data_IF_171898984274
#
_entry.id   IF_171898984274
#
_cell.length_a   1.000
_cell.length_b   1.000
_cell.length_c   1.000
_cell.angle_alpha   90.00
_cell.angle_beta   90.00
_cell.angle_gamma   90.00
#
_symmetry.space_group_name_H-M   'P 1'
#
loop_
_entity.id
_entity.type
_entity.pdbx_description
1 polymer ?
#
# COMPACT_ATOMS: atom_id res chain seq x y z
N UNK A 1 25.65 -1.20 6.36
CA UNK A 1 24.16 -1.85 6.85
C UNK A 1 23.04 -1.16 7.06
N UNK A 2 23.11 -0.80 5.77
CA UNK A 2 21.33 -0.04 5.81
C UNK A 2 19.68 -0.80 6.20
N UNK A 3 19.58 -0.18 7.32
CA UNK A 3 18.73 -0.40 8.11
C UNK A 3 17.30 0.02 7.04
N UNK A 4 16.53 -0.72 6.08
CA UNK A 4 15.31 -0.71 5.35
C UNK A 4 14.10 -0.45 6.89
N UNK A 5 13.74 0.50 6.68
CA UNK A 5 12.63 1.04 7.59
C UNK A 5 11.40 1.37 6.69
N UNK A 6 10.73 -0.59 6.61
CA UNK A 6 9.67 -0.70 5.63
C UNK A 6 8.04 0.32 6.69
N UNK A 7 7.17 1.04 5.47
CA UNK A 7 6.64 1.58 5.92
C UNK A 7 5.72 0.46 6.99
N UNK A 8 5.79 -0.48 6.95
CA UNK A 8 5.32 -1.37 8.32
C UNK A 8 5.83 -1.51 9.58
N UNK A 9 7.02 -0.79 9.72
CA UNK A 9 7.77 -0.45 10.72
C UNK A 9 7.40 0.89 11.96
N UNK A 10 6.40 1.65 10.92
CA UNK A 10 6.06 3.18 11.57
C UNK A 10 4.29 2.77 12.63
N UNK A 11 4.75 1.74 13.18
CA UNK A 11 4.00 0.90 14.52
C UNK A 11 5.93 1.50 15.66
N UNK A 12 6.47 2.07 15.31
CA UNK A 12 8.63 1.92 15.87
C UNK A 12 8.28 3.57 16.23
N UNK A 13 7.64 3.95 17.70
CA UNK A 13 8.55 4.78 18.39
C UNK A 13 9.10 6.08 18.16
N UNK A 14 9.24 6.30 16.56
CA UNK A 14 9.91 7.48 16.02
C UNK A 14 9.24 8.41 15.44
N UNK A 15 7.81 8.10 14.56
CA UNK A 15 7.21 8.56 13.94
C UNK A 15 6.35 10.26 14.63
N UNK A 16 5.91 11.26 13.97
CA UNK A 16 5.23 11.99 14.79
C UNK A 16 3.82 11.75 14.96
N UNK A 17 3.53 11.78 16.42
CA UNK A 17 2.09 11.22 17.07
C UNK A 17 0.84 11.76 15.92
N UNK A 18 0.91 12.31 15.21
CA UNK A 18 0.00 12.68 14.12
C UNK A 18 0.08 11.54 13.47
N UNK A 19 1.26 11.43 12.20
CA UNK A 19 1.04 10.35 11.49
C UNK A 19 0.84 8.80 12.26
N UNK A 20 1.26 8.60 13.10
CA UNK A 20 1.17 7.43 13.99
C UNK A 20 -0.59 7.40 14.46
N UNK A 21 -1.13 8.37 14.50
CA UNK A 21 -2.56 8.68 14.95
C UNK A 21 -3.31 8.17 13.40
N UNK A 22 -3.04 8.86 12.54
CA UNK A 22 -3.80 8.94 10.95
C UNK A 22 -3.02 7.43 10.37
N UNK A 23 -2.52 6.63 10.70
CA UNK A 23 -2.44 5.35 10.50
C UNK A 23 -3.64 4.43 11.02
N UNK A 24 -3.68 4.67 12.43
CA UNK A 24 -4.05 3.80 13.23
C UNK A 24 -6.04 4.41 12.47
N UNK A 25 -6.47 5.62 12.73
CA UNK A 25 -7.85 5.87 12.28
C UNK A 25 -8.07 5.35 10.60
N UNK A 26 -7.30 5.74 9.85
CA UNK A 26 -6.97 4.49 8.41
C UNK A 26 -7.45 2.93 8.71
N UNK A 27 -6.85 2.45 9.68
CA UNK A 27 -7.08 0.95 9.88
C UNK A 27 -8.37 0.72 10.33
N UNK A 28 -9.08 1.49 11.34
CA UNK A 28 -10.17 1.50 11.93
C UNK A 28 -11.64 1.69 11.34
N UNK A 29 -10.99 2.76 10.05
CA UNK A 29 -11.76 3.60 9.01
C UNK A 29 -12.20 1.62 8.40
N UNK A 30 -10.69 1.19 7.67
CA UNK A 30 -10.97 0.30 6.61
C UNK A 30 -11.00 -0.47 6.78
N UNK A 31 -11.03 -1.51 8.58
CA UNK A 31 -11.23 -2.69 8.89
C UNK A 31 -12.71 -2.20 9.51
N UNK A 32 -13.63 -1.27 9.24
CA UNK A 32 -14.79 -1.12 9.63
C UNK A 32 -15.16 -1.10 11.29
N UNK A 33 -14.13 -0.57 11.89
CA UNK A 33 -14.16 -0.33 13.35
C UNK A 33 -15.07 0.91 13.53
N UNK A 34 -14.94 1.74 12.64
CA UNK A 34 -15.39 3.11 12.53
C UNK A 34 -16.67 2.89 11.14
N UNK A 35 -17.71 2.56 11.61
CA UNK A 35 -18.34 2.30 10.75
C UNK A 35 -19.17 3.48 9.59
N UNK A 36 -19.52 3.11 8.38
CA UNK A 36 -19.45 3.96 7.38
C UNK A 36 -21.14 4.62 8.00
N UNK A 37 -20.82 6.14 7.68
CA UNK A 37 -21.96 7.06 8.25
C UNK A 37 -21.82 7.88 9.80
N UNK A 38 -20.87 6.94 10.23
CA UNK A 38 -20.52 6.78 12.09
C UNK A 38 -20.02 8.28 12.04
N UNK A 39 -20.51 8.95 12.86
CA UNK A 39 -19.80 10.71 13.34
C UNK A 39 -18.59 10.90 14.20
N UNK A 40 -17.41 11.35 13.81
CA UNK A 40 -15.99 11.08 14.45
C UNK A 40 -15.92 12.61 15.17
N UNK A 41 -16.02 12.49 16.46
CA UNK A 41 -15.96 13.70 17.37
C UNK A 41 -14.99 13.27 18.01
N UNK A 42 -14.05 15.23 17.51
CA UNK A 42 -12.62 15.33 18.42
C UNK A 42 -12.68 14.71 19.47
N UNK A 43 -13.35 15.08 20.71
CA UNK A 43 -13.65 14.64 22.19
C UNK A 43 -13.38 12.88 21.84
N UNK A 44 -14.44 12.35 21.54
CA UNK A 44 -14.31 10.35 21.26
C UNK A 44 -12.86 10.22 20.90
N UNK A 45 -12.21 10.78 19.59
CA UNK A 45 -11.00 10.40 19.58
C UNK A 45 -9.83 11.21 20.00
N UNK A 46 -10.00 12.11 20.84
CA UNK A 46 -9.15 12.51 22.02
C UNK A 46 -8.85 11.19 22.90
N UNK A 47 -9.96 10.99 23.66
CA UNK A 47 -10.24 9.83 24.50
C UNK A 47 -9.81 8.35 23.90
N UNK A 48 -9.88 8.07 23.16
CA UNK A 48 -10.23 7.34 22.65
C UNK A 48 -8.44 6.40 22.21
N UNK A 49 -7.94 7.75 21.86
CA UNK A 49 -5.93 7.79 20.97
C UNK A 49 -5.06 8.09 22.29
N UNK A 50 -5.97 8.69 23.74
CA UNK A 50 -4.98 9.19 24.87
C UNK A 50 -4.21 10.40 24.21
N UNK A 51 -4.55 11.63 22.90
CA UNK A 51 -3.63 12.14 22.44
C UNK A 51 -4.63 13.61 22.42
N UNK A 52 -3.96 14.58 22.21
CA UNK A 52 -4.30 16.15 22.64
C UNK A 52 -5.70 16.12 21.09
N UNK A 53 -6.09 17.99 21.31
CA UNK A 53 -7.08 17.60 19.61
C UNK A 53 -6.15 18.28 18.36
N UNK A 54 -5.08 18.75 18.78
CA UNK A 54 -4.16 19.27 17.36
C UNK A 54 -4.10 18.06 16.44
N UNK A 55 -3.59 16.74 17.19
CA UNK A 55 -3.03 15.46 16.14
C UNK A 55 -4.51 14.86 15.74
N UNK A 56 -5.35 15.25 16.32
CA UNK A 56 -7.10 14.72 16.53
C UNK A 56 -7.34 14.98 14.48
N UNK A 57 -7.43 16.48 14.72
CA UNK A 57 -7.68 17.66 13.16
C UNK A 57 -6.95 17.47 12.66
N UNK A 58 -5.35 17.45 12.70
CA UNK A 58 -4.44 17.20 11.30
C UNK A 58 -5.28 15.72 10.59
N UNK A 59 -4.70 14.93 11.80
CA UNK A 59 -5.69 13.45 11.08
C UNK A 59 -6.89 13.52 10.42
N UNK A 60 -8.01 14.34 11.27
CA UNK A 60 -9.44 14.07 10.33
C UNK A 60 -9.60 14.83 8.59
N UNK A 61 -8.59 16.04 8.90
CA UNK A 61 -7.94 16.77 7.99
C UNK A 61 -7.46 15.72 6.64
N UNK A 62 -6.30 14.69 7.13
CA UNK A 62 -5.81 14.27 5.92
C UNK A 62 -6.86 12.90 5.71
N UNK A 63 -7.95 12.30 6.53
CA UNK A 63 -8.72 11.14 6.24
C UNK A 63 -10.04 12.02 5.35
N UNK A 64 -10.37 12.92 4.95
CA UNK A 64 -10.96 13.48 4.07
C UNK A 64 -10.29 14.46 2.82
N UNK A 65 -8.73 14.70 3.14
CA UNK A 65 -8.38 14.80 1.62
C UNK A 65 -8.17 13.17 0.87
N UNK A 66 -7.88 11.90 1.94
CA UNK A 66 -8.00 11.13 1.42
C UNK A 66 -9.19 10.05 0.80
N UNK A 67 -10.39 11.24 1.23
CA UNK A 67 -11.64 10.60 0.88
C UNK A 67 -12.64 9.65 1.85
N UNK A 68 -12.06 9.39 3.03
CA UNK A 68 -12.58 8.25 3.97
C UNK A 68 -13.14 9.08 5.03
N UNK A 69 -13.49 10.37 5.19
CA UNK A 69 -14.39 11.26 6.23
C UNK A 69 -14.71 12.48 4.84
N UNK A 70 -16.07 12.69 5.11
CA UNK A 70 -16.65 13.60 4.94
C UNK A 70 -16.36 15.08 5.99
N UNK A 71 -16.38 16.37 6.10
CA UNK A 71 -16.60 17.38 7.16
C UNK A 71 -17.75 18.06 6.50
N UNK A 72 -19.28 17.46 7.32
CA UNK A 72 -20.10 18.55 6.68
C UNK A 72 -20.35 20.22 7.84
N UNK A 73 -20.21 20.74 7.60
CA UNK A 73 -20.99 22.43 8.14
C UNK A 73 -21.70 22.20 8.97
N UNK A 74 -21.21 22.63 10.14
CA UNK A 74 -22.09 22.32 11.58
C UNK A 74 -22.78 21.14 12.14
N UNK A 75 -22.26 19.63 11.12
CA UNK A 75 -22.65 18.51 11.44
C UNK A 75 -21.38 17.88 11.70
N UNK A 76 -20.10 18.30 11.69
CA UNK A 76 -18.64 17.48 12.44
C UNK A 76 -18.29 16.83 11.18
N UNK A 77 -17.35 15.53 11.15
CA UNK A 77 -16.59 14.56 10.58
C UNK A 77 -17.76 12.92 10.79
N UNK A 78 -18.11 12.74 9.34
CA UNK A 78 -18.53 11.42 8.93
C UNK A 78 -17.77 10.54 8.56
N UNK A 79 -17.45 9.31 8.67
CA UNK A 79 -16.55 8.15 8.05
C UNK A 79 -17.92 7.82 6.73
N UNK A 80 -17.08 7.92 5.64
CA UNK A 80 -17.12 7.57 4.07
C UNK A 80 -17.19 6.28 3.64
N UNK A 81 -15.55 6.10 4.33
CA UNK A 81 -14.94 4.47 3.98
C UNK A 81 -14.84 3.93 3.08
N UNK A 82 -14.53 3.21 2.10
CA UNK A 82 -14.65 2.49 1.02
C UNK A 82 -15.66 1.71 0.97
N UNK A 83 -16.36 1.76 -0.65
CA UNK A 83 -17.19 0.71 -0.70
C UNK A 83 -16.73 -0.25 -1.54
N UNK A 84 -16.84 -1.47 -1.82
CA UNK A 84 -16.61 -2.27 -3.46
C UNK A 84 -16.10 -2.13 -4.37
N UNK A 85 -16.82 -0.79 -4.93
CA UNK A 85 -16.90 -0.10 -5.99
C UNK A 85 -15.69 0.80 -6.07
N UNK A 86 -15.49 1.46 -5.08
CA UNK A 86 -14.28 2.27 -4.86
C UNK A 86 -12.78 1.65 -4.87
N UNK A 87 -13.15 0.66 -4.01
CA UNK A 87 -11.67 -0.81 -4.26
C UNK A 87 -11.44 -1.08 -5.49
N UNK A 88 -12.86 -2.08 -6.25
CA UNK A 88 -12.46 -2.18 -7.67
C UNK A 88 -11.53 -0.79 -8.41
N UNK A 89 -12.34 0.60 -8.74
CA UNK A 89 -12.06 1.59 -8.97
C UNK A 89 -10.46 1.99 -8.84
N UNK A 90 -10.11 2.04 -7.98
CA UNK A 90 -9.04 1.80 -7.43
C UNK A 90 -7.84 1.33 -7.73
N UNK A 91 -8.14 -0.37 -7.76
CA UNK A 91 -7.26 -1.33 -8.53
C UNK A 91 -7.08 -0.97 -9.84
N UNK A 92 -8.07 -0.50 -10.79
CA UNK A 92 -7.97 -0.04 -12.07
C UNK A 92 -7.11 1.17 -12.34
N UNK A 93 -7.37 2.19 -11.59
CA UNK A 93 -6.66 3.21 -11.57
C UNK A 93 -5.27 2.75 -11.13
N UNK A 94 -5.01 1.93 -10.24
CA UNK A 94 -2.97 1.36 -9.68
C UNK A 94 -2.56 0.70 -10.69
N UNK A 95 -3.76 -0.26 -11.17
CA UNK A 95 -2.69 -1.06 -12.43
C UNK A 95 -2.13 0.00 -13.47
N UNK A 96 -2.55 1.06 -13.56
CA UNK A 96 -2.31 2.33 -15.12
C UNK A 96 -0.96 3.17 -14.04
N UNK A 97 -1.00 3.40 -13.00
CA UNK A 97 0.17 3.59 -13.00
C UNK A 97 1.61 2.70 -12.07
N UNK A 98 0.98 1.37 -12.00
CA UNK A 98 2.10 0.57 -11.11
C UNK A 98 2.98 0.10 -12.93
N UNK A 99 2.14 0.07 -14.11
CA UNK A 99 2.75 -0.20 -15.46
C UNK A 99 3.56 1.04 -15.67
N UNK A 100 3.40 2.20 -15.48
CA UNK A 100 3.93 3.26 -15.65
C UNK A 100 4.99 3.52 -15.02
N UNK A 101 5.37 3.00 -13.67
CA UNK A 101 6.52 3.18 -12.63
C UNK A 101 7.30 2.57 -12.88
N UNK A 102 6.63 0.96 -13.48
CA UNK A 102 7.95 -0.17 -13.69
C UNK A 102 8.86 0.53 -14.75
N UNK A 103 8.15 1.34 -16.61
CA UNK A 103 8.51 1.44 -17.27
C UNK A 103 9.72 2.79 -17.15
N UNK A 104 8.73 3.52 -16.29
CA UNK A 104 10.14 4.60 -15.67
C UNK A 104 11.37 4.14 -15.44
N UNK A 105 10.98 2.86 -14.04
CA UNK A 105 11.79 2.26 -13.22
C UNK A 105 12.70 1.63 -13.67
N UNK A 106 12.59 1.08 -15.33
CA UNK A 106 13.48 0.35 -15.72
C UNK A 106 14.48 0.90 -16.54
N UNK A 107 14.16 2.27 -17.32
CA UNK A 107 14.66 3.83 -18.33
C UNK A 107 15.54 4.18 -17.19
N UNK A 108 14.81 4.57 -15.75
CA UNK A 108 16.06 5.13 -14.95
C UNK A 108 16.82 4.83 -13.97
N UNK A 109 16.65 3.92 -13.28
CA UNK A 109 17.26 3.24 -12.24
C UNK A 109 18.78 3.17 -12.47
N UNK A 110 19.15 3.38 -11.32
CA UNK A 110 20.53 3.67 -10.97
C UNK A 110 20.78 2.12 -10.37
N UNK A 111 22.57 1.89 -10.52
CA UNK A 111 22.76 0.46 -9.99
C UNK A 111 22.41 0.44 -8.60
N UNK A 112 22.31 1.44 -7.79
CA UNK A 112 22.25 1.61 -6.37
C UNK A 112 20.61 1.20 -6.18
N UNK A 113 19.89 1.94 -7.35
CA UNK A 113 18.33 1.33 -7.27
C UNK A 113 18.33 -0.45 -7.71
N UNK A 114 19.14 -0.65 -8.62
CA UNK A 114 19.03 -2.46 -9.26
C UNK A 114 19.38 -3.22 -7.38
N UNK A 115 20.33 -2.53 -6.48
CA UNK A 115 21.02 -3.47 -6.15
C UNK A 115 20.14 -3.54 -4.93
N UNK A 116 19.26 -2.68 -4.62
CA UNK A 116 17.86 -2.49 -3.35
C UNK A 116 17.03 -3.36 -4.05
N UNK A 117 16.75 -3.27 -5.30
CA UNK A 117 15.76 -4.61 -6.06
C UNK A 117 15.76 -5.56 -6.05
N UNK A 118 17.47 -6.56 -6.22
CA UNK A 118 17.36 -7.52 -6.32
C UNK A 118 17.56 -7.73 -4.45
N UNK A 119 18.23 -7.10 -3.68
CA UNK A 119 18.15 -7.55 -1.86
C UNK A 119 17.04 -7.73 -1.54
N UNK A 120 15.86 -6.63 -2.38
CA UNK A 120 14.58 -6.88 -1.70
C UNK A 120 14.01 -8.54 -2.14
N UNK A 121 14.21 -8.97 -3.83
CA UNK A 121 13.80 -10.00 -4.12
C UNK A 121 14.03 -10.81 -3.42
N UNK A 122 15.42 -11.02 -3.39
CA UNK A 122 15.94 -12.39 -2.87
C UNK A 122 15.19 -12.52 -0.94
N UNK A 123 15.00 -11.55 -0.16
CA UNK A 123 13.96 -11.87 0.88
C UNK A 123 12.76 -12.24 0.48
N UNK A 124 12.25 -11.79 -0.89
CA UNK A 124 10.83 -12.30 -0.84
C UNK A 124 11.01 -14.17 -1.33
N UNK A 125 12.42 -14.63 -1.85
CA UNK A 125 12.47 -15.72 -2.34
C UNK A 125 12.58 -16.45 -0.68
N UNK A 126 13.38 -15.94 0.15
CA UNK A 126 13.53 -16.38 1.49
C UNK A 126 12.25 -16.59 2.49
N UNK A 127 11.62 -15.66 2.17
CA UNK A 127 10.47 -15.78 2.85
C UNK A 127 9.45 -17.01 2.25
N UNK A 128 9.13 -16.36 1.36
CA UNK A 128 8.39 -17.51 0.64
C UNK A 128 8.65 -19.11 0.59
N UNK A 129 9.91 -19.42 0.89
CA UNK A 129 10.42 -20.86 0.96
C UNK A 129 10.13 -21.61 2.30
N UNK A 130 10.12 -20.57 3.35
CA UNK A 130 9.64 -20.48 4.43
C UNK A 130 8.26 -20.20 5.18
N UNK A 131 7.86 -20.02 4.19
CA UNK A 131 6.41 -19.77 3.99
C UNK A 131 5.74 -18.40 4.86
N UNK A 132 6.43 -17.91 5.29
CA UNK A 132 6.27 -16.54 6.34
C UNK A 132 5.03 -15.67 5.35
N UNK A 133 3.98 -15.74 5.45
CA UNK A 133 2.96 -14.53 4.89
C UNK A 133 3.21 -13.73 5.26
N UNK A 134 3.60 -12.97 6.43
CA UNK A 134 3.51 -11.57 7.17
C UNK A 134 4.80 -10.68 6.73
N UNK A 135 6.02 -11.79 6.72
CA UNK A 135 7.17 -10.68 6.39
C UNK A 135 7.43 -10.86 4.88
N UNK A 136 6.75 -11.56 4.01
CA UNK A 136 6.46 -11.56 2.57
C UNK A 136 5.81 -10.61 1.77
N UNK A 137 4.80 -10.27 3.00
CA UNK A 137 3.95 -9.34 2.50
C UNK A 137 4.49 -8.34 2.80
N UNK A 138 5.23 -7.55 4.27
CA UNK A 138 5.80 -6.38 4.30
C UNK A 138 6.85 -6.36 3.08
N UNK A 139 7.82 -7.56 2.75
CA UNK A 139 8.65 -7.12 1.65
C UNK A 139 8.09 -7.25 0.27
N UNK A 140 7.30 -7.78 -0.22
CA UNK A 140 6.20 -7.22 -1.21
C UNK A 140 5.97 -5.85 -1.58
N UNK A 141 5.57 -5.05 -0.26
CA UNK A 141 5.30 -3.82 -0.01
C UNK A 141 6.71 -2.99 -0.64
N UNK A 142 7.98 -3.38 0.19
CA UNK A 142 9.25 -3.07 -0.08
C UNK A 142 9.43 -3.18 -1.61
N UNK A 143 9.21 -4.08 -2.20
CA UNK A 143 9.46 -4.37 -3.60
C UNK A 143 8.94 -3.17 -4.10
N UNK A 144 7.89 -2.64 -4.27
CA UNK A 144 6.82 -1.95 -5.30
C UNK A 144 7.16 -0.32 -4.56
N UNK A 145 7.71 -0.29 -3.50
CA UNK A 145 8.55 0.91 -3.11
C UNK A 145 9.71 1.16 -3.92
N UNK A 146 10.61 -0.02 -3.96
CA UNK A 146 11.82 0.42 -4.70
C UNK A 146 11.99 0.60 -6.43
N UNK A 147 10.66 0.44 -6.55
CA UNK A 147 10.21 0.46 -7.97
C UNK A 147 9.94 1.98 -8.39
N UNK A 148 8.81 2.30 -7.58
CA UNK A 148 8.25 3.60 -7.31
C UNK A 148 9.34 4.89 -6.88
N UNK A 149 10.54 4.78 -5.91
CA UNK A 149 11.23 5.52 -5.83
C UNK A 149 12.65 5.27 -7.41
N UNK A 150 12.68 4.00 -7.96
CA UNK A 150 13.34 3.97 -9.08
C UNK A 150 13.02 4.38 -10.00
N UNK A 151 11.80 4.77 -10.37
CA UNK A 151 10.92 5.59 -11.58
C UNK A 151 11.05 7.41 -11.31
N UNK A 152 12.21 7.54 -10.64
CA UNK A 152 12.76 9.16 -10.28
C UNK A 152 11.70 9.60 -10.60
N UNK A 153 10.12 9.49 -10.21
CA UNK A 153 8.88 10.56 -10.34
C UNK A 153 8.16 10.90 -9.02
N UNK A 154 8.15 11.49 -8.49
CA UNK A 154 8.15 12.15 -6.93
C UNK A 154 6.16 12.14 -6.48
N UNK A 155 5.95 12.47 -8.23
CA UNK A 155 4.18 12.64 -7.56
C UNK A 155 3.53 10.68 -7.82
N UNK A 156 4.34 10.32 -8.87
CA UNK A 156 3.59 8.90 -8.83
C UNK A 156 4.11 7.95 -7.95
N UNK A 157 5.33 8.33 -7.29
CA UNK A 157 5.47 7.71 -5.57
C UNK A 157 4.36 7.70 -5.04
N UNK A 158 4.10 9.47 -3.99
CA UNK A 158 3.41 10.11 -3.59
C UNK A 158 1.77 9.20 -3.77
N UNK A 159 1.49 9.10 -4.87
CA UNK A 159 0.17 8.57 -5.59
C UNK A 159 0.26 7.11 -5.18
N UNK A 160 1.23 6.13 -5.47
CA UNK A 160 1.37 4.83 -5.73
C UNK A 160 1.70 4.53 -3.57
N UNK A 161 1.59 5.00 -3.35
CA UNK A 161 2.53 5.02 -1.99
C UNK A 161 1.03 4.86 -1.55
N UNK A 162 0.18 5.43 -1.30
CA UNK A 162 -1.19 6.06 -0.98
C UNK A 162 -2.00 4.95 -1.13
N UNK A 163 -2.18 4.65 -2.26
CA UNK A 163 -2.67 3.47 -2.92
C UNK A 163 -2.48 2.02 -1.82
N UNK A 164 -1.34 1.70 -1.99
CA UNK A 164 -0.77 0.55 -0.73
C UNK A 164 -1.08 0.41 0.79
N UNK A 165 -1.31 1.93 1.38
CA UNK A 165 -2.41 2.08 2.26
C UNK A 165 -3.90 1.35 2.31
N UNK A 166 -4.50 1.88 1.46
CA UNK A 166 -5.72 0.86 1.09
C UNK A 166 -5.80 -0.38 0.79
N UNK A 167 -4.92 -1.18 0.25
CA UNK A 167 -4.63 -2.57 -0.16
C UNK A 167 -4.80 -3.34 1.42
N UNK A 168 -3.66 -2.53 2.20
CA UNK A 168 -3.50 -3.13 2.99
C UNK A 168 -4.08 -3.47 4.08
N UNK A 169 -5.62 -2.76 3.74
CA UNK A 169 -6.57 -2.95 5.09
C UNK A 169 -7.59 -3.61 4.88
N UNK A 170 -7.63 -3.52 3.39
CA UNK A 170 -9.03 -4.69 2.80
C UNK A 170 -8.66 -5.97 3.08
N UNK A 171 -9.76 -6.29 3.85
CA UNK A 171 -9.66 -7.52 4.64
C UNK A 171 -9.62 -8.90 3.30
N UNK A 172 -8.75 -9.94 4.02
CA UNK A 172 -8.59 -10.91 3.14
C UNK A 172 -7.89 -12.12 3.62
N UNK A 173 -8.48 -12.87 4.71
CA UNK A 173 -7.89 -13.73 5.38
C UNK A 173 -8.12 -14.77 4.78
N UNK A 174 -9.16 -14.99 3.51
CA UNK A 174 -9.37 -15.77 2.80
C UNK A 174 -8.37 -16.10 2.05
N UNK A 175 -7.18 -15.46 1.09
CA UNK A 175 -6.42 -15.32 0.58
C UNK A 175 -5.17 -16.10 0.05
N UNK A 176 -4.90 -16.25 1.25
CA UNK A 176 -3.51 -16.99 1.89
C UNK A 176 -4.04 -18.40 1.77
N UNK A 177 -3.82 -19.55 0.69
CA UNK A 177 -4.18 -20.15 0.30
C UNK A 177 -2.03 -20.98 0.00
N UNK A 178 -2.33 -22.39 0.18
CA UNK A 178 -0.46 -22.78 -0.03
C UNK A 178 0.05 -22.44 -0.97
N UNK A 179 -0.82 -22.12 -2.19
CA UNK A 179 -0.08 -21.64 -3.31
C UNK A 179 0.27 -20.12 -3.45
N UNK A 180 -0.29 -19.76 -2.74
CA UNK A 180 -0.74 -18.32 -2.77
C UNK A 180 1.21 -17.57 -2.49
N UNK A 181 2.07 -17.50 -2.31
CA UNK A 181 2.74 -17.20 -1.51
C UNK A 181 3.91 -17.27 -3.03
N UNK A 182 3.60 -18.80 -3.67
CA UNK A 182 4.54 -19.02 -4.83
C UNK A 182 4.17 -18.36 -5.84
N UNK A 183 2.85 -17.97 -6.00
CA UNK A 183 2.30 -17.46 -7.49
C UNK A 183 2.74 -16.29 -7.29
N UNK A 184 2.71 -15.37 -6.01
CA UNK A 184 2.95 -14.09 -6.13
C UNK A 184 4.47 -14.34 -6.12
N UNK A 185 5.32 -14.86 -5.53
CA UNK A 185 6.80 -14.84 -6.10
C UNK A 185 6.93 -14.60 -7.57
N UNK A 186 6.50 -15.93 -8.22
CA UNK A 186 6.39 -16.09 -9.55
C UNK A 186 6.36 -14.14 -10.53
N UNK A 187 5.41 -14.11 -10.11
CA UNK A 187 4.79 -12.73 -10.76
C UNK A 187 6.10 -11.71 -10.63
N UNK A 188 6.79 -11.24 -9.38
CA UNK A 188 7.64 -10.64 -9.04
C UNK A 188 8.96 -11.11 -10.00
N UNK A 189 9.35 -11.92 -10.23
CA UNK A 189 10.08 -12.96 -10.91
C UNK A 189 10.06 -12.34 -12.12
N UNK A 190 8.88 -12.33 -12.85
CA UNK A 190 9.01 -12.19 -14.36
C UNK A 190 8.67 -10.10 -14.33
N UNK A 191 8.61 -9.51 -13.16
CA UNK A 191 8.85 -8.61 -13.37
C UNK A 191 10.40 -8.13 -13.31
N UNK A 192 11.09 -8.80 -11.99
CA UNK A 192 12.14 -8.43 -11.70
C UNK A 192 13.18 -8.85 -13.12
N UNK A 193 13.10 -9.98 -13.50
CA UNK A 193 13.72 -10.25 -14.93
C UNK A 193 13.73 -9.38 -15.80
N UNK A 194 12.44 -8.65 -16.13
CA UNK A 194 12.50 -7.21 -16.83
C UNK A 194 13.44 -6.25 -16.62
N UNK A 195 13.65 -5.95 -15.68
CA UNK A 195 14.95 -4.73 -14.87
C UNK A 195 16.21 -5.45 -15.28
N UNK A 196 16.62 -6.72 -15.01
CA UNK A 196 17.81 -7.32 -15.07
C UNK A 196 17.96 -7.55 -16.62
N UNK A 197 16.79 -7.36 -17.74
CA UNK A 197 16.99 -7.56 -19.10
C UNK A 197 17.05 -5.96 -19.82
N UNK A 198 16.35 -5.05 -18.91
CA UNK A 198 16.24 -3.69 -19.61
C UNK A 198 15.29 -3.55 -20.47
N UNK A 199 14.30 -4.63 -20.21
CA UNK A 199 13.13 -4.92 -21.28
C UNK A 199 11.41 -3.97 -20.61
N UNK A 200 11.54 -2.54 -21.08
CA UNK A 200 10.10 -2.11 -20.70
C UNK A 200 9.29 -2.85 -21.12
N UNK A 201 8.97 -3.35 -22.53
CA UNK A 201 7.70 -3.86 -22.83
C UNK A 201 7.27 -4.75 -21.96
N UNK A 202 8.61 -6.12 -21.45
CA UNK A 202 8.23 -7.03 -20.47
C UNK A 202 8.15 -6.78 -19.01
N UNK A 203 8.52 -5.59 -18.97
CA UNK A 203 8.01 -5.36 -17.41
C UNK A 203 6.78 -4.57 -17.23
N UNK A 204 6.44 -3.82 -18.32
CA UNK A 204 4.68 -2.81 -18.26
C UNK A 204 3.96 -4.86 -18.38
N UNK A 205 4.23 -5.40 -19.63
CA UNK A 205 3.33 -6.60 -19.83
C UNK A 205 3.64 -7.63 -17.96
N UNK A 206 4.04 -7.59 -17.52
CA UNK A 206 4.69 -8.75 -16.25
C UNK A 206 3.79 -8.11 -15.38
N UNK A 207 4.13 -6.22 -14.93
CA UNK A 207 3.43 -5.68 -14.14
C UNK A 207 1.72 -5.61 -14.20
N UNK A 208 1.02 -5.29 -15.36
CA UNK A 208 -0.30 -5.66 -15.71
C UNK A 208 -0.71 -7.07 -15.74
N UNK A 209 0.25 -8.00 -15.48
CA UNK A 209 -0.88 -9.21 -15.06
C UNK A 209 -0.43 -9.53 -13.84
N UNK A 210 0.40 -9.26 -13.22
CA UNK A 210 0.42 -9.36 -11.77
C UNK A 210 -0.87 -8.22 -11.32
N UNK A 211 -0.59 -7.48 -11.56
CA UNK A 211 -2.37 -6.38 -11.10
C UNK A 211 -3.58 -6.82 -11.27
N UNK A 212 -3.70 -7.74 -12.40
CA UNK A 212 -5.18 -8.34 -12.79
C UNK A 212 -5.40 -9.82 -11.61
N UNK A 213 -3.88 -10.17 -11.71
CA UNK A 213 -3.99 -11.25 -10.54
C UNK A 213 -4.53 -11.09 -9.38
N UNK A 214 -3.93 -9.72 -8.90
CA UNK A 214 -3.66 -8.86 -7.55
C UNK A 214 -5.55 -8.96 -7.23
N UNK A 215 -6.34 -7.55 -8.02
CA UNK A 215 -7.23 -7.72 -8.22
C UNK A 215 -8.12 -8.81 -7.89
N UNK A 216 -7.89 -9.91 -8.64
CA UNK A 216 -8.75 -10.87 -8.94
C UNK A 216 -8.76 -11.78 -7.37
N UNK A 217 -7.55 -11.80 -6.68
CA UNK A 217 -7.76 -12.16 -5.56
C UNK A 217 -7.92 -11.50 -4.64
N UNK A 218 -8.30 -10.09 -4.74
CA UNK A 218 -8.64 -9.38 -4.04
C UNK A 218 -9.97 -9.01 -3.62
N UNK A 219 -10.23 -8.71 -4.69
CA UNK A 219 -11.81 -8.08 -5.46
C UNK A 219 -12.86 -9.26 -5.34
N UNK A 220 -12.33 -10.70 -5.63
CA UNK A 220 -12.94 -12.17 -6.00
C UNK A 220 -13.00 -11.75 -7.88
N UNK A 221 -13.69 -13.16 -8.15
CA UNK A 221 -14.39 -12.92 -9.89
C UNK A 221 -15.99 -12.74 -9.25
N UNK A 222 -15.84 -11.67 -10.18
CA UNK A 222 -17.42 -11.58 -9.93
C UNK A 222 -18.09 -12.28 -11.50
#
# INVERSE_FOLDING_TARGET
MVVYKYPGDLENSNAPLSESLLAKLQRDILTGHFKQGQKLTEQELCKRYEVSRTPVREALRQLEIDGLVENILNRGAFVIGMSDQDYEDMFELRKIYEIQAVKWAIERATDEDMEKLEETFEFMEFYTLRNDIEKMLTINTGFHQVIYEASKNRQLRKLLSSYQTFVKYKNSESIYDDDYLQSVLEEHRAIFKAFIDKDVKAGALAMERHMNKTKERRCGSI
#
